data_IF_447541495564
#
_entry.id   IF_447541495564
#
_cell.length_a   1.000
_cell.length_b   1.000
_cell.length_c   1.000
_cell.angle_alpha   90.00
_cell.angle_beta   90.00
_cell.angle_gamma   90.00
#
_symmetry.space_group_name_H-M   'P 1'
#
loop_
_entity.id
_entity.type
_entity.pdbx_description
1 polymer ?
#
# COMPACT_ATOMS: atom_id res chain seq x y z
N UNK A 1 30.91 -30.92 20.17
CA UNK A 1 31.07 -29.41 19.85
C UNK A 1 29.70 -28.35 19.73
N UNK A 2 29.32 -27.91 20.85
CA UNK A 2 28.05 -27.21 20.73
C UNK A 2 28.33 -25.72 20.17
N UNK A 3 28.29 -25.64 18.60
CA UNK A 3 27.92 -24.30 18.34
C UNK A 3 26.74 -23.71 19.12
N UNK A 4 27.24 -22.52 19.81
CA UNK A 4 26.65 -21.51 20.18
C UNK A 4 26.51 -20.86 19.13
N UNK A 5 25.51 -20.43 18.53
CA UNK A 5 24.67 -19.54 17.86
C UNK A 5 24.19 -18.24 18.95
N UNK A 6 25.30 -17.17 18.94
CA UNK A 6 24.61 -15.78 19.31
C UNK A 6 24.15 -15.30 18.13
N UNK A 7 22.97 -15.55 18.94
CA UNK A 7 21.92 -14.52 18.01
C UNK A 7 22.27 -13.01 18.50
N UNK A 8 22.66 -12.16 16.86
CA UNK A 8 23.09 -11.16 16.72
C UNK A 8 21.46 -10.47 16.89
N UNK A 9 21.45 -9.61 17.87
CA UNK A 9 20.20 -8.95 17.83
C UNK A 9 20.07 -7.84 16.73
N UNK A 10 19.24 -7.77 16.07
CA UNK A 10 19.23 -7.38 14.63
C UNK A 10 18.36 -6.09 15.10
N UNK A 11 19.30 -4.89 15.24
CA UNK A 11 18.39 -3.88 15.01
C UNK A 11 16.86 -3.73 13.89
N UNK A 12 16.01 -3.71 15.12
CA UNK A 12 14.57 -3.83 13.70
C UNK A 12 14.32 -1.95 13.50
N UNK A 13 15.02 -1.75 12.04
CA UNK A 13 14.95 -0.79 11.72
C UNK A 13 13.32 -0.59 11.05
N UNK A 14 12.36 0.43 12.29
CA UNK A 14 11.41 0.73 11.89
C UNK A 14 11.16 2.04 11.21
N UNK A 15 10.44 1.96 10.25
CA UNK A 15 10.29 3.72 9.63
C UNK A 15 8.53 3.64 9.71
N UNK A 16 8.18 4.54 10.60
CA UNK A 16 6.61 5.26 10.25
C UNK A 16 6.22 6.14 8.99
N UNK A 17 4.87 5.47 8.50
CA UNK A 17 4.73 5.94 6.88
C UNK A 17 3.38 6.29 7.38
N UNK A 18 2.92 7.77 7.52
CA UNK A 18 1.46 8.13 7.43
C UNK A 18 0.99 8.59 6.25
N UNK A 19 -0.14 7.57 5.89
CA UNK A 19 -0.85 8.07 4.55
C UNK A 19 -2.21 8.95 4.82
N UNK A 20 -2.59 9.93 3.98
CA UNK A 20 -3.42 10.69 3.61
C UNK A 20 -4.32 10.56 1.70
N UNK A 21 -5.47 9.96 1.91
CA UNK A 21 -6.06 9.96 1.21
C UNK A 21 -7.33 10.77 1.03
N UNK A 22 -8.00 11.40 -0.04
CA UNK A 22 -9.29 12.04 0.12
C UNK A 22 -10.63 11.18 -0.81
N UNK A 23 -10.65 10.49 0.51
CA UNK A 23 -12.06 9.50 -0.02
C UNK A 23 -13.22 10.14 -0.82
N UNK A 24 -13.07 10.02 -2.12
CA UNK A 24 -14.19 10.14 -2.95
C UNK A 24 -14.58 9.28 -2.35
N UNK A 25 -16.17 9.40 -2.18
CA UNK A 25 -16.75 8.08 -1.88
C UNK A 25 -16.62 6.69 -2.35
N UNK A 26 -16.32 5.83 -1.21
CA UNK A 26 -16.56 4.60 -1.45
C UNK A 26 -18.20 4.02 -1.59
N UNK A 27 -18.37 3.89 -3.41
CA UNK A 27 -19.76 3.71 -3.55
C UNK A 27 -19.62 2.06 -3.35
N UNK A 28 -20.45 1.68 -2.56
CA UNK A 28 -20.30 -0.05 -2.97
C UNK A 28 -21.41 -0.33 -4.02
N UNK A 29 -20.00 -0.98 -5.69
CA UNK A 29 -21.47 -1.70 -6.54
C UNK A 29 -22.12 -2.69 -5.59
N UNK A 30 -23.58 -2.04 -5.24
CA UNK A 30 -24.54 -2.98 -5.41
C UNK A 30 -25.21 -3.44 -6.70
N UNK A 31 -24.21 -4.43 -7.31
CA UNK A 31 -24.67 -5.12 -8.25
C UNK A 31 -24.88 -6.94 -7.76
N UNK A 32 -25.42 -7.52 -6.96
CA UNK A 32 -26.14 -8.30 -6.81
C UNK A 32 -26.80 -8.53 -6.00
N UNK A 33 -27.83 -8.45 -6.11
CA UNK A 33 -29.41 -8.79 -5.20
C UNK A 33 -30.61 -7.51 -5.69
N UNK A 34 -30.65 -8.11 -6.76
CA UNK A 34 -31.98 -7.80 -7.63
C UNK A 34 -33.31 -8.36 -6.75
N UNK A 35 -33.82 -7.38 -5.73
CA UNK A 35 -35.16 -7.52 -5.19
C UNK A 35 -35.22 -6.59 -4.27
N UNK A 36 -35.51 -5.22 -4.06
CA UNK A 36 -36.85 -4.83 -3.47
C UNK A 36 -37.04 -3.23 -3.82
N UNK A 37 -38.13 -2.53 -5.10
CA UNK A 37 -37.91 -1.20 -5.56
C UNK A 37 -38.86 -1.00 -4.49
N UNK A 38 -39.41 -1.08 -3.44
CA UNK A 38 -40.27 0.30 -2.58
C UNK A 38 -39.72 1.23 -1.48
N UNK A 39 -38.29 1.34 -1.34
CA UNK A 39 -37.63 2.16 -0.54
C UNK A 39 -36.94 2.97 -0.71
N UNK A 40 -37.26 3.53 -2.14
CA UNK A 40 -35.96 4.25 -2.91
C UNK A 40 -36.65 5.80 -2.66
N UNK A 41 -37.56 6.38 -2.02
CA UNK A 41 -38.51 7.74 -1.54
C UNK A 41 -38.27 8.08 -0.49
N UNK A 42 -37.43 7.56 0.43
CA UNK A 42 -37.58 7.72 1.72
C UNK A 42 -35.80 8.11 1.56
N UNK A 43 -34.96 7.68 1.11
CA UNK A 43 -33.31 7.64 1.10
C UNK A 43 -33.13 8.95 0.17
N UNK A 44 -33.97 8.98 -1.18
CA UNK A 44 -32.89 10.34 -1.62
C UNK A 44 -32.98 11.71 -0.95
N UNK A 45 -33.47 12.28 0.19
CA UNK A 45 -33.52 13.04 1.36
C UNK A 45 -32.40 12.65 2.56
N UNK A 46 -31.84 12.09 2.53
CA UNK A 46 -30.84 12.00 3.23
C UNK A 46 -29.26 11.87 2.59
N UNK A 47 -29.10 12.03 0.99
CA UNK A 47 -27.97 11.67 0.18
C UNK A 47 -27.54 13.42 0.04
N UNK A 48 -28.42 14.37 0.46
CA UNK A 48 -28.18 15.81 0.30
C UNK A 48 -27.09 16.42 1.34
N UNK A 49 -26.49 15.37 2.08
CA UNK A 49 -25.57 16.06 3.27
C UNK A 49 -23.87 15.81 3.42
N UNK A 50 -23.62 15.32 2.66
CA UNK A 50 -22.23 14.76 2.59
C UNK A 50 -21.30 15.71 1.85
N UNK A 51 -21.14 16.73 1.83
CA UNK A 51 -19.95 17.69 1.13
C UNK A 51 -18.66 17.36 1.69
N UNK A 52 -18.65 16.33 2.62
CA UNK A 52 -17.81 16.47 3.78
C UNK A 52 -16.77 15.09 3.02
N UNK A 53 -15.29 15.91 2.74
CA UNK A 53 -14.32 14.92 1.87
C UNK A 53 -13.93 14.13 3.32
N UNK A 54 -14.08 12.81 3.56
CA UNK A 54 -13.41 12.25 4.33
C UNK A 54 -12.50 11.71 3.78
N UNK A 55 -11.09 12.49 4.91
CA UNK A 55 -9.85 12.02 5.01
C UNK A 55 -9.22 10.82 5.51
N UNK A 56 -8.63 9.62 4.63
CA UNK A 56 -8.02 8.53 5.65
C UNK A 56 -6.95 9.03 5.37
N UNK A 57 -6.81 8.82 7.11
CA UNK A 57 -4.97 8.85 7.40
C UNK A 57 -5.00 7.90 8.70
N UNK A 58 -3.84 7.25 7.99
CA UNK A 58 -3.35 6.11 8.41
C UNK A 58 -2.35 5.74 8.77
N UNK A 59 -1.77 5.41 9.63
CA UNK A 59 0.31 5.45 9.95
C UNK A 59 0.21 4.00 10.29
N UNK A 60 1.38 3.72 9.34
CA UNK A 60 2.02 2.45 9.73
C UNK A 60 3.45 2.26 9.68
N UNK A 61 3.71 1.31 10.60
CA UNK A 61 5.15 1.01 11.36
C UNK A 61 5.74 0.12 10.09
N UNK A 62 6.96 0.65 9.27
CA UNK A 62 7.46 -0.20 8.00
C UNK A 62 8.59 -1.13 8.72
N UNK A 63 8.64 -2.30 8.74
CA UNK A 63 9.90 -3.08 9.44
C UNK A 63 11.03 -3.05 8.33
N UNK A 64 12.10 -3.01 8.60
CA UNK A 64 13.26 -3.14 7.60
C UNK A 64 12.94 -4.72 7.21
N UNK A 65 12.72 -5.27 5.92
CA UNK A 65 12.77 -6.23 5.64
C UNK A 65 13.90 -7.09 4.84
N UNK A 66 15.12 -5.77 4.60
CA UNK A 66 16.23 -6.46 3.18
C UNK A 66 15.91 -6.43 2.00
N UNK A 67 16.54 -5.97 1.35
CA UNK A 67 16.66 -6.37 0.11
C UNK A 67 15.83 -7.58 -0.89
N UNK A 68 15.22 -8.01 -0.95
CA UNK A 68 14.92 -9.06 -1.71
C UNK A 68 15.51 -9.62 -2.92
N UNK A 69 15.97 -8.54 -3.83
CA UNK A 69 16.61 -9.20 -5.05
C UNK A 69 18.19 -9.89 -4.10
N UNK A 70 18.85 -9.10 -2.97
CA UNK A 70 19.86 -9.43 -2.39
C UNK A 70 19.63 -11.10 -1.91
N UNK A 71 18.77 -11.33 -1.10
CA UNK A 71 18.30 -12.35 -0.09
C UNK A 71 17.93 -14.09 -1.91
N UNK A 72 17.29 -12.96 -2.76
CA UNK A 72 17.52 -13.58 -3.87
C UNK A 72 18.90 -14.62 -4.49
N UNK A 73 19.64 -13.93 -4.73
CA UNK A 73 21.13 -14.14 -4.86
C UNK A 73 21.88 -14.93 -3.49
N UNK A 74 21.87 -14.54 -2.24
CA UNK A 74 22.36 -15.61 -1.24
C UNK A 74 21.68 -16.75 -0.92
N UNK A 75 20.66 -17.17 -1.43
CA UNK A 75 19.57 -18.29 -1.50
C UNK A 75 19.37 -18.38 -2.60
N UNK A 76 19.86 -18.56 -4.12
CA UNK A 76 20.64 -19.49 -4.85
C UNK A 76 18.90 -19.19 -5.48
N UNK A 77 18.42 -18.64 -5.04
CA UNK A 77 16.77 -18.49 -6.10
C UNK A 77 16.11 -18.28 -7.28
N UNK A 78 15.41 -18.74 -8.25
CA UNK A 78 15.19 -18.48 -9.31
C UNK A 78 14.00 -17.05 -9.79
N UNK A 79 13.84 -17.21 -8.25
CA UNK A 79 12.42 -15.78 -8.26
C UNK A 79 12.75 -15.01 -6.87
N UNK A 80 12.53 -13.71 -6.75
CA UNK A 80 12.47 -13.11 -5.71
C UNK A 80 11.09 -13.68 -4.68
N UNK A 81 11.23 -13.49 -3.63
CA UNK A 81 9.99 -13.37 -2.24
C UNK A 81 9.54 -11.47 -2.83
N UNK A 82 8.24 -11.66 -2.29
CA UNK A 82 7.19 -10.33 -2.56
C UNK A 82 7.96 -9.52 -1.22
N UNK A 83 8.04 -8.42 -2.08
CA UNK A 83 8.55 -7.01 -1.01
C UNK A 83 7.56 -6.36 -0.06
N UNK A 84 6.15 -6.91 -0.42
CA UNK A 84 5.23 -6.16 0.01
C UNK A 84 4.96 -5.92 1.34
N UNK A 85 4.83 -4.97 1.61
CA UNK A 85 3.90 -4.34 3.05
C UNK A 85 2.26 -4.14 2.66
N UNK A 86 1.22 -4.92 3.34
CA UNK A 86 -0.13 -4.46 3.03
C UNK A 86 -0.14 -3.57 4.00
N UNK A 87 -1.17 -2.55 3.43
CA UNK A 87 -1.85 -1.38 3.45
C UNK A 87 -2.92 -1.40 3.63
N UNK A 88 -3.88 -2.12 3.34
CA UNK A 88 -4.98 -2.28 3.06
C UNK A 88 -5.67 -0.99 2.37
N UNK A 89 -5.20 -0.07 2.37
CA UNK A 89 -5.36 1.15 1.28
C UNK A 89 -5.37 0.52 0.20
N UNK A 90 -6.69 1.31 -0.69
CA UNK A 90 -6.58 1.25 -2.17
C UNK A 90 -6.86 3.03 -2.93
N UNK A 91 -6.01 3.39 -3.91
CA UNK A 91 -6.02 4.33 -4.85
C UNK A 91 -6.87 4.15 -5.83
N UNK A 92 -7.86 5.09 -6.31
CA UNK A 92 -8.19 5.26 -7.74
C UNK A 92 -7.15 5.50 -8.29
N UNK A 93 -7.86 5.44 -9.82
CA UNK A 93 -7.10 5.85 -11.12
C UNK A 93 -6.58 7.59 -10.78
N UNK A 94 -5.58 7.71 -11.34
CA UNK A 94 -4.98 9.02 -10.62
C UNK A 94 -4.79 9.83 -9.27
N UNK A 95 -5.89 8.92 -8.67
CA UNK A 95 -5.49 9.70 -6.93
C UNK A 95 -4.19 10.20 -6.55
N UNK A 96 -4.27 11.28 -6.28
CA UNK A 96 -3.52 11.93 -5.82
C UNK A 96 -3.31 11.75 -4.20
N UNK A 97 -2.21 11.15 -3.96
CA UNK A 97 -2.03 10.29 -2.54
C UNK A 97 -0.73 11.15 -1.42
N UNK A 98 -1.24 11.57 -0.45
CA UNK A 98 0.02 12.42 0.19
C UNK A 98 0.93 11.55 0.99
N UNK A 99 2.20 10.80 0.92
CA UNK A 99 3.00 10.23 2.12
C UNK A 99 3.57 10.58 2.88
N UNK A 100 3.50 10.98 4.25
CA UNK A 100 4.80 11.38 4.93
C UNK A 100 5.37 10.40 5.72
N UNK A 101 6.90 10.52 5.59
CA UNK A 101 7.68 9.57 5.82
C UNK A 101 8.44 9.76 6.91
N UNK A 102 8.45 9.23 7.84
CA UNK A 102 9.29 9.47 9.31
C UNK A 102 10.38 8.92 9.44
N UNK A 103 11.89 9.58 9.48
CA UNK A 103 12.80 9.02 9.38
C UNK A 103 14.31 9.52 8.84
N UNK A 104 15.61 9.05 8.99
CA UNK A 104 16.16 9.04 7.85
C UNK A 104 16.43 8.53 6.68
N UNK A 105 15.96 7.73 5.99
CA UNK A 105 16.01 6.53 5.12
C UNK A 105 14.65 6.37 3.92
N UNK A 106 15.03 6.30 2.65
CA UNK A 106 14.17 6.37 1.74
C UNK A 106 13.63 4.63 1.98
N UNK A 107 11.97 5.02 1.20
CA UNK A 107 11.09 3.33 1.51
C UNK A 107 10.58 3.47 0.14
N UNK A 108 9.99 2.46 -0.78
CA UNK A 108 9.67 2.30 -1.37
C UNK A 108 8.14 1.98 -0.87
N UNK A 109 7.06 2.48 -1.83
CA UNK A 109 5.73 1.79 -2.09
C UNK A 109 5.10 1.83 -3.97
N UNK A 110 4.17 0.87 -3.28
CA UNK A 110 3.70 0.17 -4.45
C UNK A 110 2.41 0.45 -4.99
N UNK A 111 1.70 1.05 -6.08
CA UNK A 111 0.04 1.27 -6.21
C UNK A 111 0.27 0.21 -7.17
N UNK A 112 -0.56 -1.22 -6.78
CA UNK A 112 -1.18 -2.10 -7.63
C UNK A 112 -0.50 -3.56 -7.10
N UNK A 113 -0.97 -4.74 -7.51
CA UNK A 113 -0.74 -5.95 -7.05
C UNK A 113 -0.33 -6.66 -8.13
N UNK A 114 0.60 -7.62 -8.26
CA UNK A 114 1.32 -8.38 -8.87
C UNK A 114 0.18 -9.81 -9.04
N UNK A 115 0.36 -10.14 -10.47
CA UNK A 115 -0.56 -11.28 -10.90
C UNK A 115 -2.32 -10.76 -10.67
N UNK A 116 -2.79 -9.75 -10.31
CA UNK A 116 -4.16 -9.33 -9.91
C UNK A 116 -4.26 -7.94 -10.98
N UNK A 117 -3.04 -7.17 -10.84
CA UNK A 117 -3.95 -5.60 -12.00
C UNK A 117 -2.77 -5.70 -12.92
N UNK A 118 -1.29 -6.76 -13.25
CA UNK A 118 -0.57 -7.04 -14.03
C UNK A 118 -0.73 -8.75 -14.20
N UNK A 119 -0.36 -9.14 -15.21
CA UNK A 119 0.01 -10.10 -15.52
C UNK A 119 1.63 -10.10 -15.46
N UNK A 120 2.56 -11.27 -14.83
CA UNK A 120 3.86 -11.40 -15.16
C UNK A 120 4.58 -10.35 -16.06
N UNK A 121 3.64 -10.13 -17.23
CA UNK A 121 4.72 -9.55 -18.30
C UNK A 121 4.00 -7.89 -18.13
N UNK A 122 2.94 -7.31 -17.20
CA UNK A 122 3.05 -6.29 -17.64
C UNK A 122 2.74 -5.50 -16.51
N UNK A 123 3.92 -5.67 -15.88
CA UNK A 123 4.99 -5.06 -14.67
C UNK A 123 4.73 -3.44 -14.49
N UNK A 124 4.32 -3.23 -15.77
CA UNK A 124 3.92 -1.76 -15.74
C UNK A 124 2.66 -0.99 -15.79
N UNK A 125 2.24 -1.59 -15.22
CA UNK A 125 0.76 -1.21 -15.15
C UNK A 125 0.78 -1.06 -13.67
N UNK A 126 2.01 -1.74 -12.55
CA UNK A 126 1.99 -1.36 -11.33
C UNK A 126 3.06 -0.44 -11.25
N UNK A 127 2.65 0.55 -10.58
CA UNK A 127 3.78 2.09 -10.36
C UNK A 127 4.46 1.41 -8.76
N UNK A 128 5.83 1.78 -9.03
CA UNK A 128 6.65 1.76 -7.97
C UNK A 128 7.21 3.19 -7.34
N UNK A 129 7.36 3.64 -6.26
CA UNK A 129 7.43 5.03 -6.20
C UNK A 129 8.52 4.98 -4.90
N UNK A 130 9.68 6.09 -5.00
CA UNK A 130 10.96 5.67 -3.81
C UNK A 130 10.23 7.02 -3.29
N UNK A 131 10.21 6.99 -1.33
CA UNK A 131 9.23 7.98 -0.90
C UNK A 131 10.60 8.33 -0.37
N UNK A 132 11.22 9.39 0.07
CA UNK A 132 12.05 10.24 0.67
C UNK A 132 11.77 10.76 2.28
N UNK A 133 12.29 10.57 2.88
CA UNK A 133 12.16 11.43 4.32
C UNK A 133 11.46 12.10 4.12
N UNK A 134 10.25 12.91 4.89
CA UNK A 134 9.17 14.54 4.73
C UNK A 134 8.34 14.19 3.74
N UNK A 135 7.70 14.80 3.66
CA UNK A 135 6.17 14.48 2.66
C UNK A 135 6.31 14.54 1.02
N UNK A 136 5.72 13.43 0.62
CA UNK A 136 5.50 12.68 -0.40
C UNK A 136 4.60 12.66 -1.41
N UNK A 137 4.08 12.95 -2.59
CA UNK A 137 2.88 13.19 -3.05
C UNK A 137 3.04 12.57 -4.37
N UNK A 138 2.36 11.56 -4.43
CA UNK A 138 2.02 9.97 -5.77
C UNK A 138 1.02 9.64 -5.98
N UNK A 139 0.91 9.09 -7.65
CA UNK A 139 -0.62 9.10 -8.20
C UNK A 139 -0.07 7.58 -9.18
N UNK A 140 -0.96 6.90 -9.26
CA UNK A 140 -0.87 5.90 -10.63
C UNK A 140 -2.48 5.97 -11.40
N UNK A 141 -1.84 5.79 -12.97
CA UNK A 141 -3.28 5.91 -13.66
C UNK A 141 -4.06 5.07 -13.51
N UNK A 142 -3.46 3.66 -13.13
CA UNK A 142 -4.22 2.66 -12.82
C UNK A 142 -4.81 2.58 -11.91
N UNK A 143 -4.60 3.26 -10.84
CA UNK A 143 -5.24 3.08 -9.11
C UNK A 143 -4.46 1.67 -8.89
N UNK A 144 -4.75 1.21 -7.83
CA UNK A 144 -4.69 -0.49 -6.97
C UNK A 144 -4.10 0.04 -5.61
N UNK A 145 -4.41 -1.45 -5.08
CA UNK A 145 -3.65 -1.15 -3.40
C UNK A 145 -2.91 -1.27 -3.44
N UNK A 146 -2.54 -0.04 -2.00
CA UNK A 146 -1.04 0.71 -2.27
C UNK A 146 -0.08 -0.95 -1.24
N UNK A 147 0.50 -0.36 -1.39
CA UNK A 147 2.26 -1.45 -0.50
C UNK A 147 3.39 -0.65 -0.16
N UNK A 148 3.98 -1.07 1.03
CA UNK A 148 5.00 -0.44 1.46
C UNK A 148 6.43 -1.65 1.44
N UNK A 149 7.73 -1.07 1.20
CA UNK A 149 8.72 -2.07 1.22
C UNK A 149 9.66 -1.20 2.03
N UNK A 150 10.66 -1.85 2.80
CA UNK A 150 11.26 -0.83 3.56
C UNK A 150 12.64 -1.98 3.45
N UNK A 151 13.56 -1.67 2.11
CA UNK A 151 15.16 -2.42 2.20
C UNK A 151 16.01 -2.45 3.22
N UNK A 152 15.92 -1.64 4.31
CA UNK A 152 16.17 -1.82 5.25
C UNK A 152 16.90 -3.33 5.79
N UNK A 153 18.10 -3.85 6.61
CA UNK A 153 17.95 -4.86 7.23
C UNK A 153 17.20 -4.36 8.52
N UNK A 154 16.26 -5.04 9.00
CA UNK A 154 15.91 -4.78 9.98
C UNK A 154 16.71 -6.26 11.29
#
# INVERSE_FOLDING_TARGET
MKRGQKQKTKNLVMITATLSMFATGIMPSLEVFAEEQAQHKKVSTTLQNENSVNVENRVFAVAGKGDVSQLQNVERRERNFSAYEPTGLYAKQNEQITIHVQGNQSIQAYIGTFSFDASWREDSKIKSFTLNPGTNTIQSPNGGMIYFYNKQQG
#
